data_IF_439865719287
#
_entry.id   IF_439865719287
#
_cell.length_a   1.000
_cell.length_b   1.000
_cell.length_c   1.000
_cell.angle_alpha   90.00
_cell.angle_beta   90.00
_cell.angle_gamma   90.00
#
_symmetry.space_group_name_H-M   'P 1'
#
loop_
_entity.id
_entity.type
_entity.pdbx_description
1 polymer ?
#
# COMPACT_ATOMS: atom_id res chain seq x y z
N UNK A 1 5.78 6.07 23.01
CA UNK A 1 5.50 6.62 22.04
C UNK A 1 5.79 5.24 20.74
N UNK A 2 6.45 4.43 21.41
CA UNK A 2 6.93 3.48 20.35
C UNK A 2 6.28 2.21 19.89
N UNK A 3 5.07 1.64 20.98
CA UNK A 3 4.50 0.62 21.19
C UNK A 3 3.44 0.64 20.08
N UNK A 4 2.94 2.04 19.49
CA UNK A 4 1.82 2.11 18.65
C UNK A 4 1.98 2.45 17.15
N UNK A 5 3.47 2.90 17.21
CA UNK A 5 4.87 2.36 15.48
C UNK A 5 4.40 1.10 15.57
N UNK A 6 5.19 0.04 16.41
CA UNK A 6 5.19 -1.39 16.06
C UNK A 6 3.78 -1.68 15.63
N UNK A 7 2.85 -1.72 16.11
CA UNK A 7 1.85 -2.32 16.08
C UNK A 7 1.13 -2.14 14.61
N UNK A 8 1.47 -0.75 14.32
CA UNK A 8 1.11 -0.20 12.89
C UNK A 8 1.97 -0.41 11.83
N UNK A 9 3.37 -0.57 12.15
CA UNK A 9 4.09 -1.34 10.91
C UNK A 9 3.84 -2.89 10.98
N UNK A 10 3.47 -3.15 11.97
CA UNK A 10 3.18 -4.91 12.01
C UNK A 10 1.89 -5.08 11.22
N UNK A 11 0.45 -4.41 11.43
CA UNK A 11 0.07 -4.65 10.52
C UNK A 11 -0.01 -4.32 8.81
N UNK A 12 1.12 -3.25 8.53
CA UNK A 12 0.88 -2.75 7.02
C UNK A 12 2.02 -4.06 6.66
N UNK A 13 2.95 -4.93 7.47
CA UNK A 13 3.45 -6.15 6.69
C UNK A 13 2.34 -7.02 6.95
N UNK A 14 1.58 -7.27 7.48
CA UNK A 14 0.30 -8.34 7.40
C UNK A 14 -0.48 -7.92 6.21
N UNK A 15 -0.95 -6.58 5.97
CA UNK A 15 -1.24 -6.32 4.69
C UNK A 15 -0.10 -6.46 3.40
N UNK A 16 0.96 -6.10 3.37
CA UNK A 16 1.73 -6.49 2.36
C UNK A 16 1.54 -7.91 2.18
N UNK A 17 1.59 -8.81 3.05
CA UNK A 17 2.00 -10.22 2.66
C UNK A 17 0.36 -10.58 2.53
N UNK A 18 -1.11 -9.99 2.15
CA UNK A 18 -1.88 -10.64 2.18
C UNK A 18 -2.55 -9.72 0.65
N UNK A 19 -1.44 -8.57 0.37
CA UNK A 19 -1.67 -8.07 -0.94
C UNK A 19 -0.77 -9.06 -1.81
N UNK A 20 0.42 -9.14 -1.53
CA UNK A 20 1.39 -10.48 -2.28
C UNK A 20 0.37 -11.52 -3.03
N UNK A 21 -0.44 -12.10 -2.09
CA UNK A 21 -0.86 -13.30 -2.03
C UNK A 21 -2.07 -13.28 -3.40
N UNK A 22 -2.45 -11.71 -3.31
CA UNK A 22 -3.90 -11.78 -4.12
C UNK A 22 -3.99 -11.06 -5.56
N UNK A 23 -2.56 -10.26 -4.98
CA UNK A 23 -2.66 -9.08 -6.31
C UNK A 23 -1.16 -8.82 -6.91
N UNK A 24 -1.10 -8.69 -8.57
CA UNK A 24 0.36 -8.58 -8.99
C UNK A 24 0.77 -6.86 -8.52
N UNK A 25 1.31 -6.80 -8.07
CA UNK A 25 2.02 -4.99 -7.98
C UNK A 25 3.37 -5.17 -8.05
N UNK A 26 3.85 -4.16 -8.31
CA UNK A 26 5.38 -3.33 -7.62
C UNK A 26 5.37 -2.67 -6.84
N UNK A 27 6.15 -2.80 -5.64
CA UNK A 27 6.18 -2.43 -4.29
C UNK A 27 6.92 -1.03 -4.69
N UNK A 28 6.87 -0.06 -3.58
CA UNK A 28 7.55 1.09 -4.00
C UNK A 28 7.86 1.50 -2.48
N UNK A 29 8.34 3.07 -2.13
CA UNK A 29 8.30 3.86 -0.85
C UNK A 29 9.01 2.87 -0.29
N UNK A 30 8.50 3.11 1.43
CA UNK A 30 9.71 2.47 2.59
C UNK A 30 9.56 1.20 2.66
N UNK A 31 8.37 0.42 1.92
CA UNK A 31 8.56 -0.67 2.57
C UNK A 31 9.95 -1.36 1.25
N UNK A 32 9.52 -1.21 -0.24
CA UNK A 32 10.62 -1.10 -1.06
C UNK A 32 12.26 -1.25 -0.39
N UNK A 33 12.40 0.27 0.54
CA UNK A 33 13.78 0.56 0.61
C UNK A 33 14.11 -0.61 1.73
N UNK A 34 13.14 -0.63 2.79
CA UNK A 34 13.43 -1.73 3.90
C UNK A 34 13.83 -3.25 3.57
N UNK A 35 12.95 -3.74 2.18
CA UNK A 35 13.68 -5.24 1.68
C UNK A 35 14.94 -5.18 1.21
N UNK A 36 15.18 -3.97 0.82
CA UNK A 36 16.57 -3.62 0.54
C UNK A 36 17.47 -3.63 1.07
N UNK A 37 17.32 -2.76 2.41
CA UNK A 37 18.54 -2.17 3.27
C UNK A 37 18.70 -2.59 4.26
N UNK A 38 17.22 -3.43 4.71
CA UNK A 38 16.84 -4.01 6.28
C UNK A 38 16.96 -2.18 7.15
N UNK A 39 16.66 -1.48 7.05
CA UNK A 39 16.85 0.42 7.75
C UNK A 39 15.52 0.50 8.32
N UNK A 40 15.05 0.75 7.57
CA UNK A 40 13.57 1.61 8.06
C UNK A 40 12.18 0.28 7.47
N UNK A 41 11.45 0.44 8.45
CA UNK A 41 10.30 0.03 8.08
C UNK A 41 8.90 1.39 7.92
N UNK A 42 8.37 0.76 7.11
CA UNK A 42 7.26 2.37 6.78
C UNK A 42 5.56 1.55 7.86
N UNK A 43 4.88 2.82 8.01
CA UNK A 43 3.54 2.56 8.56
C UNK A 43 2.97 2.54 7.47
N UNK A 44 2.55 2.80 5.89
CA UNK A 44 2.18 2.66 5.09
C UNK A 44 2.40 2.10 4.26
N UNK A 45 1.66 1.23 3.21
CA UNK A 45 2.34 0.57 1.90
C UNK A 45 2.06 1.16 0.71
N UNK A 46 2.94 1.15 -0.07
CA UNK A 46 2.49 2.04 -1.59
C UNK A 46 2.96 0.72 -2.32
N UNK A 47 1.78 0.63 -3.40
CA UNK A 47 2.26 -0.08 -4.59
C UNK A 47 1.76 0.87 -5.95
N UNK A 48 2.84 0.41 -7.04
CA UNK A 48 2.63 0.08 -8.37
C UNK A 48 1.26 -0.87 -9.01
N UNK A 49 0.20 -0.70 -9.69
CA UNK A 49 -0.32 -1.57 -10.45
C UNK A 49 -0.97 -1.60 -11.57
N UNK A 50 -1.14 -2.05 -12.56
CA UNK A 50 -1.85 -1.80 -13.92
C UNK A 50 -3.36 -1.84 -13.37
N UNK A 51 -4.06 -1.15 -14.71
CA UNK A 51 -5.27 -0.82 -14.94
C UNK A 51 -6.31 -2.04 -14.77
N UNK A 52 -5.80 -3.35 -14.48
CA UNK A 52 -6.63 -4.53 -14.46
C UNK A 52 -6.66 -4.86 -13.10
N UNK A 53 -5.54 -4.85 -12.32
CA UNK A 53 -5.57 -5.42 -10.98
C UNK A 53 -6.01 -3.80 -10.25
N UNK A 54 -6.17 -2.26 -10.43
CA UNK A 54 -6.55 -1.63 -10.10
C UNK A 54 -8.36 -1.91 -9.70
N UNK A 55 -8.24 -2.29 -11.16
CA UNK A 55 -10.00 -2.31 -11.32
C UNK A 55 -10.45 -3.82 -9.96
N UNK A 56 -9.39 -4.68 -9.81
CA UNK A 56 -9.41 -5.56 -9.36
C UNK A 56 -9.29 -5.63 -7.64
N UNK A 57 -8.61 -4.41 -7.48
CA UNK A 57 -8.52 -4.13 -5.95
C UNK A 57 -9.68 -3.16 -5.37
N UNK A 58 -10.48 -2.32 -6.52
CA UNK A 58 -11.43 -1.32 -6.24
C UNK A 58 -12.72 -2.32 -5.94
N UNK A 59 -12.71 -3.31 -6.45
CA UNK A 59 -13.71 -4.77 -6.39
C UNK A 59 -13.95 -5.54 -5.02
N UNK A 60 -12.16 -5.81 -4.11
CA UNK A 60 -12.37 -6.95 -3.73
C UNK A 60 -11.83 -5.68 -2.00
N UNK A 61 -11.71 -4.77 -2.44
CA UNK A 61 -11.02 -4.17 -1.00
C UNK A 61 -11.64 -2.78 -1.01
N UNK A 62 -12.38 -2.50 -2.12
CA UNK A 62 -13.23 -0.77 -1.97
C UNK A 62 -12.42 0.16 -1.55
N UNK A 63 -11.36 0.26 -2.41
CA UNK A 63 -10.61 1.29 -2.81
C UNK A 63 -11.40 2.88 -3.09
N UNK A 64 -11.12 3.80 -2.14
CA UNK A 64 -11.68 5.17 -2.72
C UNK A 64 -10.50 6.05 -3.10
N UNK A 65 -10.76 6.57 -4.31
CA UNK A 65 -10.11 8.23 -4.55
C UNK A 65 -9.85 9.11 -2.83
N UNK A 66 -9.08 9.59 -2.75
CA UNK A 66 -8.69 10.61 -1.70
C UNK A 66 -9.21 11.55 -2.27
N UNK A 67 -9.56 12.81 -1.38
CA UNK A 67 -9.83 14.06 -1.80
C UNK A 67 -9.63 14.84 -2.66
N UNK A 68 -8.08 14.99 -2.96
CA UNK A 68 -6.86 15.20 -3.93
C UNK A 68 -7.02 14.77 -5.18
N UNK A 69 -7.47 13.70 -5.41
CA UNK A 69 -7.82 13.00 -6.74
C UNK A 69 -9.36 12.57 -7.30
N UNK A 70 -10.04 13.10 -6.28
CA UNK A 70 -11.50 13.57 -6.09
C UNK A 70 -11.60 14.82 -6.98
N UNK A 71 -10.96 15.69 -6.54
CA UNK A 71 -10.32 16.72 -7.66
C UNK A 71 -10.15 17.19 -8.78
N UNK A 72 -9.55 15.93 -9.16
CA UNK A 72 -8.73 15.72 -10.48
C UNK A 72 -9.77 15.71 -11.38
N UNK A 73 -10.98 15.22 -11.16
CA UNK A 73 -12.06 14.55 -12.34
C UNK A 73 -12.55 15.75 -12.98
N UNK A 74 -12.57 16.69 -12.95
CA UNK A 74 -12.88 18.05 -13.91
C UNK A 74 -12.00 18.81 -15.03
N UNK A 75 -11.33 17.98 -16.02
CA UNK A 75 -11.23 18.75 -17.09
C UNK A 75 -11.47 17.48 -18.30
#
# INVERSE_FOLDING_TARGET
>A
MEFWNEIAIDKSFKILQELRRKFDFVLIGGWAVYFLTKAIKSKDVDVIVDYKELSRLRTSIGIQKNDFLKNMRQK
#
